data_IF_750480093251
#
_entry.id   IF_750480093251
#
_cell.length_a   1.000
_cell.length_b   1.000
_cell.length_c   1.000
_cell.angle_alpha   90.00
_cell.angle_beta   90.00
_cell.angle_gamma   90.00
#
_symmetry.space_group_name_H-M   'P 1'
#
loop_
_entity.id
_entity.type
_entity.pdbx_description
1 polymer ?
#
# COMPACT_ATOMS: atom_id res chain seq x y z
N UNK A 1 -2.61 -6.77 22.74
CA UNK A 1 -2.81 -5.95 21.55
C UNK A 1 -3.97 -6.47 21.30
N UNK A 2 -4.96 -5.38 21.57
CA UNK A 2 -6.38 -5.39 20.96
C UNK A 2 -6.20 -4.83 19.73
N UNK A 3 -7.29 -5.49 18.59
CA UNK A 3 -8.18 -5.30 17.53
C UNK A 3 -7.92 -3.69 16.84
N UNK A 4 -8.30 -2.49 18.08
CA UNK A 4 -8.55 -1.46 18.54
C UNK A 4 -7.07 -0.76 18.28
N UNK A 5 -6.39 -1.44 19.26
CA UNK A 5 -4.81 -0.91 18.93
C UNK A 5 -4.46 -1.01 17.87
N UNK A 6 -4.36 -1.91 17.26
CA UNK A 6 -4.12 -2.69 15.50
C UNK A 6 -4.19 -1.63 14.61
N UNK A 7 -5.29 -1.53 14.88
CA UNK A 7 -5.82 -0.29 13.61
C UNK A 7 -5.81 0.73 13.76
N UNK A 8 -5.24 1.92 14.91
CA UNK A 8 -4.69 2.80 15.34
C UNK A 8 -3.42 2.67 14.92
N UNK A 9 -3.01 1.67 15.24
CA UNK A 9 -0.97 1.62 14.64
C UNK A 9 -1.41 1.34 13.00
N UNK A 10 -2.04 0.81 12.06
CA UNK A 10 -2.07 0.83 10.93
C UNK A 10 -2.69 1.97 10.20
N UNK A 11 -3.61 2.29 11.34
CA UNK A 11 -3.79 4.18 10.50
C UNK A 11 -2.85 4.98 10.53
N UNK A 12 -2.08 4.89 12.04
CA UNK A 12 -1.17 6.19 11.91
C UNK A 12 0.04 5.73 10.74
N UNK A 13 0.08 4.36 10.61
CA UNK A 13 1.59 4.16 9.46
C UNK A 13 1.50 4.61 8.53
N UNK A 14 -0.15 3.92 8.09
CA UNK A 14 -0.42 4.48 6.21
C UNK A 14 -0.36 6.49 6.56
N UNK A 15 -1.22 7.09 7.92
CA UNK A 15 -0.88 8.59 7.66
C UNK A 15 0.71 8.95 7.31
N UNK A 16 1.24 8.39 8.14
CA UNK A 16 3.09 8.46 7.97
C UNK A 16 3.20 7.85 6.61
N UNK A 17 3.06 6.96 5.89
CA UNK A 17 3.63 6.15 4.46
C UNK A 17 3.05 7.29 3.33
N UNK A 18 1.81 7.64 3.38
CA UNK A 18 0.76 8.79 2.88
C UNK A 18 0.89 10.43 2.67
N UNK A 19 1.19 10.66 3.84
CA UNK A 19 1.68 12.19 4.03
C UNK A 19 2.92 12.73 4.28
N UNK A 20 4.05 11.49 4.73
CA UNK A 20 5.24 12.81 4.54
C UNK A 20 5.55 11.32 3.15
N UNK A 21 6.49 10.06 3.47
CA UNK A 21 7.19 9.21 2.55
C UNK A 21 6.90 9.59 0.83
N UNK A 22 5.46 9.15 0.96
CA UNK A 22 4.87 9.17 -0.22
C UNK A 22 4.89 10.42 -0.97
N UNK A 23 4.89 11.51 -0.10
CA UNK A 23 4.86 13.38 -0.32
C UNK A 23 6.35 13.40 -0.83
N UNK A 24 7.22 13.04 0.26
CA UNK A 24 8.73 12.91 -0.29
C UNK A 24 9.15 12.66 -1.48
N UNK A 25 8.94 11.12 -1.70
CA UNK A 25 9.42 10.67 -2.78
C UNK A 25 9.20 11.24 -4.59
N UNK A 26 7.07 11.78 -4.21
CA UNK A 26 6.58 12.07 -5.50
C UNK A 26 7.56 13.32 -5.32
N UNK A 27 7.87 14.31 -4.78
CA UNK A 27 8.54 15.61 -4.65
C UNK A 27 9.79 15.40 -5.12
N UNK A 28 10.59 14.12 -5.08
CA UNK A 28 11.81 14.24 -5.63
C UNK A 28 11.84 13.78 -6.98
N UNK A 29 10.38 12.61 -7.11
CA UNK A 29 10.48 12.49 -8.58
C UNK A 29 10.12 13.62 -9.37
N UNK A 30 9.43 14.61 -8.74
CA UNK A 30 9.07 15.79 -10.15
C UNK A 30 10.76 16.69 -10.08
N UNK A 31 11.26 16.74 -9.06
CA UNK A 31 12.57 17.69 -8.73
C UNK A 31 13.38 17.04 -9.82
N UNK A 32 13.71 15.47 -9.85
CA UNK A 32 14.53 15.30 -10.95
C UNK A 32 14.17 14.94 -12.52
N UNK A 33 12.80 14.96 -12.32
CA UNK A 33 12.33 15.01 -13.99
C UNK A 33 12.36 16.87 -14.28
N UNK A 34 12.34 17.53 -13.67
CA UNK A 34 12.41 18.89 -14.17
C UNK A 34 14.09 19.14 -14.26
N UNK A 35 15.33 18.75 -13.31
CA UNK A 35 15.91 18.80 -13.91
C UNK A 35 16.51 18.31 -14.63
N UNK A 36 16.22 17.20 -15.27
CA UNK A 36 16.88 16.28 -16.24
C UNK A 36 16.32 16.88 -17.82
N UNK A 37 15.45 17.67 -17.87
CA UNK A 37 14.07 18.43 -19.29
C UNK A 37 14.06 16.95 -19.85
N UNK A 38 14.28 16.87 -21.16
CA UNK A 38 14.44 15.57 -22.44
C UNK A 38 15.14 14.41 -21.89
N UNK A 39 15.74 14.39 -20.83
CA UNK A 39 16.25 13.41 -20.51
C UNK A 39 16.24 12.33 -19.11
N UNK A 40 15.05 12.70 -19.03
CA UNK A 40 14.29 12.42 -17.58
C UNK A 40 14.57 10.70 -17.38
N UNK A 41 13.93 9.90 -18.22
CA UNK A 41 14.64 8.26 -18.22
C UNK A 41 16.11 7.80 -18.08
N UNK A 42 17.00 9.05 -18.30
CA UNK A 42 18.26 8.52 -18.19
C UNK A 42 19.09 9.06 -17.14
N UNK A 43 17.85 9.51 -16.28
CA UNK A 43 18.50 10.01 -14.78
C UNK A 43 18.40 9.23 -13.69
N UNK A 44 19.32 8.46 -13.15
CA UNK A 44 19.22 7.74 -12.03
C UNK A 44 18.85 7.76 -10.80
N UNK A 45 18.68 9.39 -10.36
CA UNK A 45 18.13 9.74 -9.52
C UNK A 45 16.42 9.88 -10.07
N UNK A 46 15.91 10.28 -10.81
CA UNK A 46 14.26 10.09 -11.07
C UNK A 46 14.41 8.54 -11.23
N UNK A 47 15.15 7.55 -11.64
CA UNK A 47 14.73 5.78 -11.79
C UNK A 47 14.42 5.73 -10.10
N UNK A 48 15.46 5.79 -9.32
CA UNK A 48 15.24 5.48 -8.31
C UNK A 48 14.43 6.11 -7.35
N UNK A 49 14.36 7.58 -7.56
CA UNK A 49 12.96 8.00 -7.21
C UNK A 49 11.05 7.29 -7.77
N UNK A 50 11.74 7.15 -8.94
CA UNK A 50 9.87 6.12 -9.23
C UNK A 50 9.96 5.01 -8.81
N UNK A 51 10.98 4.25 -8.60
CA UNK A 51 10.93 2.74 -8.09
C UNK A 51 10.57 2.91 -6.23
N UNK A 52 11.30 3.90 -5.43
CA UNK A 52 10.90 4.62 -4.18
C UNK A 52 9.44 4.78 -4.50
N UNK A 53 8.92 5.38 -5.30
CA UNK A 53 7.43 5.37 -5.60
C UNK A 53 6.21 4.31 -5.57
N UNK A 54 6.88 3.50 -6.01
CA UNK A 54 6.25 2.09 -6.67
C UNK A 54 6.54 1.71 -5.49
N UNK A 55 6.93 1.41 -4.65
CA UNK A 55 7.84 0.61 -3.33
C UNK A 55 6.36 0.92 -2.26
N UNK A 56 6.30 2.31 -1.91
CA UNK A 56 5.49 3.32 -0.97
C UNK A 56 3.84 2.96 -1.41
N UNK A 57 3.43 2.55 -2.77
CA UNK A 57 2.18 2.33 -3.00
C UNK A 57 1.92 1.26 -2.81
N UNK A 58 2.76 0.40 -3.18
CA UNK A 58 2.49 -1.12 -2.57
C UNK A 58 2.48 -1.39 -1.35
N UNK A 59 3.49 -0.76 -0.45
CA UNK A 59 3.34 -0.76 1.13
C UNK A 59 2.16 -0.36 1.65
N UNK A 60 1.65 0.98 0.95
CA UNK A 60 0.00 1.87 0.92
C UNK A 60 -0.78 0.99 1.12
N UNK A 61 -1.11 0.22 -0.34
CA UNK A 61 -1.94 -0.74 -0.71
C UNK A 61 -2.25 -1.96 0.21
N UNK A 62 -1.04 -2.70 0.81
CA UNK A 62 -1.28 -3.59 1.77
C UNK A 62 -1.82 -3.38 3.37
N UNK A 63 -1.28 -2.27 3.65
CA UNK A 63 -1.91 -1.81 4.36
C UNK A 63 -3.09 -1.23 4.63
N UNK A 64 -3.33 -0.79 3.59
CA UNK A 64 -5.01 -0.53 3.34
C UNK A 64 -5.96 -2.11 3.51
N UNK A 65 -5.17 -2.54 2.61
CA UNK A 65 -5.97 -4.29 2.74
C UNK A 65 -5.70 -5.16 4.04
N UNK A 66 -4.78 -4.53 4.79
CA UNK A 66 -4.72 -5.06 6.44
C UNK A 66 -5.79 -4.50 7.02
N UNK A 67 -6.01 -2.94 7.23
CA UNK A 67 -7.06 -2.13 7.91
C UNK A 67 -8.78 -3.03 7.31
N UNK A 68 -8.67 -2.98 6.26
CA UNK A 68 -9.98 -3.32 5.84
C UNK A 68 -10.07 -4.73 5.69
N UNK A 69 -9.42 -5.58 6.33
CA UNK A 69 -9.08 -7.03 6.36
C UNK A 69 -9.73 -7.09 7.79
N UNK A 70 -9.71 -6.08 8.95
CA UNK A 70 -9.24 -6.22 9.84
C UNK A 70 -11.05 -5.58 10.27
N UNK A 71 -11.13 -4.23 10.06
CA UNK A 71 -12.58 -3.63 9.86
C UNK A 71 -13.28 -4.44 9.13
N UNK A 72 -13.71 -5.23 8.52
CA UNK A 72 -14.44 -6.40 7.70
C UNK A 72 -13.57 -7.47 7.63
N UNK A 73 -13.55 -8.60 8.72
CA UNK A 73 -13.00 -9.70 8.54
C UNK A 73 -14.40 -10.83 7.98
N UNK A 74 -14.06 -10.89 6.86
CA UNK A 74 -15.32 -11.65 5.74
C UNK A 74 -15.14 -12.77 6.65
N UNK A 75 -16.75 -12.65 7.09
CA UNK A 75 -16.89 -14.33 7.31
C UNK A 75 -16.39 -15.88 6.33
N UNK A 76 -15.77 -16.03 7.27
CA UNK A 76 -15.43 -17.67 6.51
C UNK A 76 -16.42 -18.46 6.56
N UNK A 77 -17.72 -18.46 5.94
CA UNK A 77 -18.83 -19.28 5.48
C UNK A 77 -17.91 -20.35 5.84
N UNK A 78 -18.01 -21.67 6.43
CA UNK A 78 -17.65 -23.02 6.33
C UNK A 78 -18.27 -22.98 4.61
N UNK A 79 -17.72 -23.61 3.63
CA UNK A 79 -18.05 -24.46 2.75
C UNK A 79 -18.45 -25.93 3.28
N UNK A 80 -19.33 -26.36 3.92
CA UNK A 80 -20.24 -27.46 4.38
C UNK A 80 -22.11 -27.28 4.02
N UNK A 81 -21.96 -27.57 3.00
CA UNK A 81 -23.38 -27.97 2.88
C UNK A 81 -23.26 -29.54 2.01
N UNK A 82 -22.92 -30.57 2.78
CA UNK A 82 -23.65 -31.82 3.17
C UNK A 82 -24.40 -32.11 1.67
N UNK A 83 -24.14 -33.53 1.51
CA UNK A 83 -25.24 -34.66 1.25
C UNK A 83 -25.93 -34.43 -0.03
N UNK A 84 -25.55 -35.22 -1.31
CA UNK A 84 -26.79 -35.53 -1.47
C UNK A 84 -26.05 -37.30 -2.32
N UNK A 85 -25.92 -38.10 -1.43
CA UNK A 85 -25.95 -39.48 -1.89
C UNK A 85 -27.81 -40.12 -2.14
N UNK A 86 -27.65 -40.16 -3.51
CA UNK A 86 -29.21 -40.67 -3.99
C UNK A 86 -28.78 -41.71 -5.29
N UNK A 87 -28.85 -43.00 -4.57
CA UNK A 87 -29.42 -44.38 -5.38
C UNK A 87 -28.39 -44.71 -6.68
#
# INVERSE_FOLDING_TARGET
>A
MTKAQKLKQLKNKLKELEEVKLREALAKYGEAYQESGSAWNENAAWELADEEVSVLRAMVTEIKNEIHTLEHPRPLAPLEQNGKKAK
#
